data_IF_404961113975
#
_entry.id   IF_404961113975
#
_cell.length_a   1.000
_cell.length_b   1.000
_cell.length_c   1.000
_cell.angle_alpha   90.00
_cell.angle_beta   90.00
_cell.angle_gamma   90.00
#
_symmetry.space_group_name_H-M   'P 1'
#
loop_
_entity.id
_entity.type
_entity.pdbx_description
1 polymer ?
#
# COMPACT_ATOMS: atom_id res chain seq x y z
N UNK A 1 -11.19 -8.31 -26.76
CA UNK A 1 -11.42 -8.62 -25.54
C UNK A 1 -11.59 -7.39 -24.24
N UNK A 2 -11.16 -7.33 -23.38
CA UNK A 2 -11.37 -6.08 -22.31
C UNK A 2 -9.72 -5.81 -22.25
N UNK A 3 -9.95 -4.19 -22.04
CA UNK A 3 -8.99 -3.70 -21.86
C UNK A 3 -8.85 -2.82 -20.58
N UNK A 4 -8.24 -3.23 -20.00
CA UNK A 4 -8.30 -3.05 -18.21
C UNK A 4 -7.69 -1.67 -18.35
N UNK A 5 -8.00 -0.17 -18.88
CA UNK A 5 -7.43 1.17 -19.09
C UNK A 5 -7.06 1.56 -17.36
N UNK A 6 -7.95 1.61 -16.67
CA UNK A 6 -7.79 2.18 -15.61
C UNK A 6 -6.88 1.56 -14.51
N UNK A 7 -6.82 0.05 -14.44
CA UNK A 7 -5.86 -0.76 -13.92
C UNK A 7 -4.19 -0.28 -14.49
N UNK A 8 -4.20 0.01 -15.33
CA UNK A 8 -2.68 0.51 -15.82
C UNK A 8 -2.72 2.22 -15.87
N UNK A 9 -3.55 2.64 -15.79
CA UNK A 9 -3.24 3.86 -15.24
C UNK A 9 -3.16 4.40 -13.55
N UNK A 10 -4.11 3.58 -12.90
CA UNK A 10 -3.50 3.30 -11.68
C UNK A 10 -1.72 3.07 -11.48
N UNK A 11 -1.60 1.79 -12.16
CA UNK A 11 -0.07 0.93 -11.84
C UNK A 11 0.53 2.01 -12.28
N UNK A 12 0.40 3.33 -13.71
CA UNK A 12 1.62 4.70 -14.30
C UNK A 12 1.47 5.28 -13.45
N UNK A 13 0.40 5.87 -12.65
CA UNK A 13 0.30 7.14 -11.60
C UNK A 13 1.51 6.86 -10.16
N UNK A 14 1.29 5.49 -10.22
CA UNK A 14 1.74 5.26 -9.21
C UNK A 14 3.50 4.75 -9.05
N UNK A 15 3.96 4.07 -10.46
CA UNK A 15 4.83 4.75 -10.94
C UNK A 15 5.71 5.67 -11.07
N UNK A 16 5.10 6.39 -11.51
CA UNK A 16 5.21 8.46 -11.59
C UNK A 16 5.38 8.69 -10.64
N UNK A 17 4.58 8.72 -9.46
CA UNK A 17 4.79 9.03 -8.18
C UNK A 17 5.97 8.15 -7.28
N UNK A 18 6.70 7.19 -7.79
CA UNK A 18 7.47 6.78 -7.18
C UNK A 18 8.79 7.28 -7.79
N UNK A 19 9.29 7.48 -8.73
CA UNK A 19 9.85 8.20 -9.97
C UNK A 19 10.35 9.56 -8.75
N UNK A 20 9.19 9.86 -8.85
CA UNK A 20 9.23 11.85 -8.08
C UNK A 20 9.98 11.63 -6.60
N UNK A 21 9.28 10.53 -5.73
CA UNK A 21 10.20 10.46 -4.88
C UNK A 21 11.48 10.04 -4.96
N UNK A 22 11.88 9.32 -5.54
CA UNK A 22 13.37 8.87 -6.05
C UNK A 22 13.82 9.97 -6.66
N UNK A 23 13.40 10.89 -7.12
CA UNK A 23 14.12 12.11 -7.44
C UNK A 23 14.36 12.89 -6.50
N UNK A 24 13.27 13.25 -5.16
CA UNK A 24 13.24 14.06 -4.27
C UNK A 24 14.64 13.38 -3.23
N UNK A 25 14.33 12.14 -2.85
CA UNK A 25 15.08 11.46 -1.84
C UNK A 25 16.87 10.79 -2.27
N UNK A 26 17.09 10.96 -3.76
CA UNK A 26 18.17 10.19 -4.29
C UNK A 26 18.19 8.39 -4.10
N UNK A 27 17.30 8.25 -3.42
CA UNK A 27 17.25 6.97 -2.76
C UNK A 27 16.56 6.08 -3.80
N UNK A 28 16.22 4.58 -4.13
CA UNK A 28 15.62 3.75 -5.11
C UNK A 28 15.43 2.30 -4.34
N UNK A 29 15.91 1.67 -3.43
CA UNK A 29 15.77 0.79 -3.27
C UNK A 29 15.01 0.91 -1.89
N UNK A 30 15.35 1.60 -0.73
CA UNK A 30 14.51 1.41 0.13
C UNK A 30 14.96 3.24 0.51
N UNK A 31 13.77 3.95 1.35
CA UNK A 31 13.77 5.32 1.45
C UNK A 31 14.09 5.36 3.15
N UNK A 32 15.03 6.10 3.27
CA UNK A 32 15.27 5.96 4.41
C UNK A 32 16.62 7.24 5.08
N UNK A 33 16.62 8.18 4.02
CA UNK A 33 16.83 9.54 4.65
C UNK A 33 16.06 10.42 5.03
N UNK A 34 16.35 11.55 5.55
CA UNK A 34 16.22 12.60 6.13
C UNK A 34 14.61 13.61 4.68
N UNK A 35 15.05 13.35 3.69
CA UNK A 35 14.65 13.91 2.66
C UNK A 35 12.92 12.77 2.75
N UNK A 36 13.65 11.51 2.78
CA UNK A 36 12.09 10.67 2.57
C UNK A 36 11.76 11.20 3.95
N UNK A 37 11.87 11.15 4.69
CA UNK A 37 10.87 11.07 6.70
C UNK A 37 10.14 12.64 5.89
N UNK A 38 10.95 13.68 5.85
CA UNK A 38 10.05 14.60 5.13
C UNK A 38 9.02 14.85 4.43
N UNK A 39 9.56 13.98 3.09
CA UNK A 39 8.25 13.51 2.30
C UNK A 39 6.91 12.91 3.00
N UNK A 40 7.27 11.55 3.73
CA UNK A 40 5.96 10.59 3.95
C UNK A 40 5.25 11.16 4.93
N UNK A 41 6.32 12.47 5.82
CA UNK A 41 5.59 13.37 7.17
C UNK A 41 4.49 14.17 6.44
N UNK A 42 4.89 14.77 5.25
CA UNK A 42 3.92 16.02 4.35
C UNK A 42 2.52 15.25 3.56
N UNK A 43 3.07 13.69 3.12
CA UNK A 43 1.94 13.10 1.74
C UNK A 43 2.07 11.82 2.69
N UNK A 44 2.06 10.86 3.73
CA UNK A 44 1.54 9.97 4.36
C UNK A 44 0.60 10.32 5.19
N UNK A 45 0.20 9.35 5.60
CA UNK A 45 -0.88 9.53 6.45
C UNK A 45 -0.49 9.17 7.73
N UNK A 46 -0.37 10.21 8.55
CA UNK A 46 0.25 10.52 9.75
C UNK A 46 -0.91 10.34 10.96
N UNK A 47 -1.05 9.36 11.73
CA UNK A 47 -2.45 9.36 12.70
C UNK A 47 -2.78 10.53 13.47
N UNK A 48 -1.37 10.69 13.88
CA UNK A 48 -1.47 11.80 15.26
C UNK A 48 -1.42 13.14 14.57
N UNK A 49 -1.11 13.89 12.85
CA UNK A 49 -1.67 14.75 12.50
C UNK A 49 -2.57 14.72 12.11
N UNK A 50 -3.28 13.67 11.80
CA UNK A 50 -4.96 13.91 10.94
C UNK A 50 -5.91 13.91 12.21
N UNK A 51 -5.73 13.15 13.34
CA UNK A 51 -6.48 13.53 14.85
C UNK A 51 -6.19 14.43 15.88
N UNK A 52 -5.05 15.53 15.24
CA UNK A 52 -4.67 16.77 15.98
C UNK A 52 -3.48 16.35 17.49
N UNK A 53 -3.73 15.18 17.11
CA UNK A 53 -2.75 14.82 18.73
C UNK A 53 -1.70 15.54 18.99
N UNK A 54 -1.00 15.48 17.68
CA UNK A 54 0.38 15.97 17.79
C UNK A 54 0.46 17.34 16.26
N UNK A 55 1.22 18.62 16.30
CA UNK A 55 1.35 19.74 15.23
C UNK A 55 2.81 19.14 14.73
N UNK A 56 3.58 18.17 14.91
CA UNK A 56 4.86 18.40 14.34
C UNK A 56 5.29 17.28 14.78
N UNK A 57 6.24 16.48 14.14
CA UNK A 57 7.29 15.48 14.19
C UNK A 57 8.74 15.53 14.77
N UNK A 58 9.33 15.70 16.09
CA UNK A 58 10.63 16.13 15.85
C UNK A 58 11.82 14.91 15.11
N UNK A 59 12.09 15.37 14.29
CA UNK A 59 13.59 13.95 13.54
C UNK A 59 14.50 13.79 14.29
N UNK A 60 14.70 14.38 14.97
CA UNK A 60 15.87 14.97 15.63
C UNK A 60 17.00 15.42 14.83
N UNK A 61 16.67 16.45 13.91
CA UNK A 61 17.17 17.47 13.13
C UNK A 61 16.60 18.37 13.10
N UNK A 62 15.30 18.51 12.59
CA UNK A 62 14.65 19.33 12.69
C UNK A 62 13.12 18.98 13.44
N UNK A 63 11.92 19.93 13.48
CA UNK A 63 10.70 19.61 13.77
C UNK A 63 9.75 20.27 12.12
N UNK A 64 9.07 18.80 11.82
CA UNK A 64 8.06 19.07 10.50
C UNK A 64 6.90 18.87 11.31
N UNK A 65 6.14 20.48 10.95
CA UNK A 65 5.00 20.33 11.06
C UNK A 65 4.22 19.51 10.20
N UNK A 66 2.93 19.21 10.91
CA UNK A 66 1.50 18.84 10.37
C UNK A 66 1.42 19.39 9.34
N UNK A 67 0.52 18.50 7.72
CA UNK A 67 0.09 19.23 7.19
C UNK A 67 -0.74 20.31 7.41
N UNK A 68 -1.54 21.17 6.32
CA UNK A 68 -2.40 22.00 6.54
C UNK A 68 -3.52 21.48 6.69
N UNK A 69 -3.75 20.74 5.99
CA UNK A 69 -5.49 19.44 6.01
C UNK A 69 -4.75 18.21 6.12
N UNK A 70 -4.40 17.57 7.05
CA UNK A 70 -3.88 16.26 7.34
C UNK A 70 -5.27 15.04 6.67
N UNK A 71 -6.12 15.46 6.50
CA UNK A 71 -6.85 14.09 6.03
C UNK A 71 -6.46 14.18 4.84
N UNK A 72 -5.94 15.19 3.49
CA UNK A 72 -6.41 14.65 2.25
C UNK A 72 -4.98 13.82 1.97
N UNK A 73 -3.71 13.38 2.95
CA UNK A 73 -2.92 12.86 3.39
C UNK A 73 -3.08 11.23 3.07
N UNK A 74 -4.55 11.14 3.71
CA UNK A 74 -5.17 9.25 3.58
C UNK A 74 -5.51 9.22 1.72
N UNK A 75 -5.36 10.21 1.05
CA UNK A 75 -5.32 10.21 -0.59
C UNK A 75 -4.14 9.81 -0.72
N UNK A 76 -3.12 10.58 -0.65
CA UNK A 76 -1.62 10.91 -1.16
C UNK A 76 -1.09 9.38 -0.79
N UNK A 77 -1.06 8.88 0.69
CA UNK A 77 -0.46 8.68 1.22
C UNK A 77 -0.66 6.89 0.33
N UNK A 78 -1.92 6.61 -0.20
CA UNK A 78 -2.37 5.65 -1.54
C UNK A 78 -1.71 5.61 -2.41
N UNK A 79 -0.54 6.49 -3.37
CA UNK A 79 -0.04 6.40 -4.08
C UNK A 79 1.39 6.34 -4.03
N UNK A 80 1.69 6.53 -2.65
CA UNK A 80 3.66 6.77 -2.23
C UNK A 80 3.73 5.28 -1.75
N UNK A 81 5.28 5.16 -1.90
CA UNK A 81 6.35 3.73 -1.76
C UNK A 81 7.16 4.10 -0.92
N UNK A 82 7.26 3.23 -0.21
CA UNK A 82 8.47 3.20 1.06
C UNK A 82 10.14 2.76 0.03
N UNK A 83 9.65 2.22 -1.30
CA UNK A 83 11.59 1.86 -2.07
C UNK A 83 10.52 0.62 -2.91
N UNK A 84 11.71 0.30 -3.87
CA UNK A 84 11.33 -0.08 -5.20
C UNK A 84 10.42 -1.73 -4.57
N UNK A 85 10.73 -2.52 -3.55
CA UNK A 85 10.05 -3.90 -3.50
C UNK A 85 8.70 -4.17 -2.91
N UNK A 86 8.40 -2.74 -2.49
CA UNK A 86 6.91 -1.92 -2.07
C UNK A 86 6.19 -1.31 -3.07
N UNK A 87 6.85 -1.17 -4.18
CA UNK A 87 6.28 -0.54 -5.17
C UNK A 87 5.59 -2.23 -5.90
N UNK A 88 6.68 -2.30 -6.67
CA UNK A 88 6.75 -3.90 -7.22
C UNK A 88 6.10 -4.49 -6.34
N UNK A 89 5.70 -5.01 -5.29
CA UNK A 89 4.87 -6.00 -4.96
C UNK A 89 3.74 -5.76 -4.73
N UNK A 90 3.23 -3.96 -4.77
CA UNK A 90 2.02 -3.70 -5.07
C UNK A 90 1.47 -3.71 -6.60
N UNK A 91 2.09 -3.30 -7.18
CA UNK A 91 2.24 -2.85 -8.49
C UNK A 91 1.48 -4.44 -9.40
N UNK A 92 2.53 -5.47 -8.93
CA UNK A 92 2.39 -7.25 -9.02
C UNK A 92 1.02 -7.50 -8.81
N UNK A 93 0.46 -7.51 -7.30
CA UNK A 93 -0.90 -7.43 -7.19
C UNK A 93 -1.80 -6.80 -7.74
N UNK A 94 -1.99 -5.51 -8.20
CA UNK A 94 -2.58 -4.88 -8.92
C UNK A 94 -3.05 -5.61 -10.26
N UNK A 95 -1.58 -5.40 -10.62
CA UNK A 95 -1.90 -6.30 -12.22
C UNK A 95 -2.55 -7.32 -12.45
N UNK A 96 -2.18 -8.17 -11.96
CA UNK A 96 -2.71 -9.80 -11.54
C UNK A 96 -4.45 -9.21 -11.48
N UNK A 97 -4.87 -9.37 -10.49
CA UNK A 97 -5.87 -9.07 -9.74
C UNK A 97 -7.13 -7.89 -10.15
N UNK A 98 -6.84 -7.12 -10.53
CA UNK A 98 -7.28 -5.37 -10.73
C UNK A 98 -7.91 -5.13 -12.00
N UNK A 99 -7.39 -6.01 -13.13
CA UNK A 99 -8.07 -6.22 -14.32
C UNK A 99 -9.39 -6.55 -14.02
N UNK A 100 -9.28 -7.85 -13.40
CA UNK A 100 -10.33 -8.45 -13.28
C UNK A 100 -11.70 -7.82 -12.28
N UNK A 101 -11.43 -7.68 -11.42
CA UNK A 101 -12.10 -6.37 -10.83
C UNK A 101 -12.78 -5.14 -11.43
N UNK A 102 -11.98 -4.63 -12.61
CA UNK A 102 -12.15 -3.46 -13.21
C UNK A 102 -13.18 -3.88 -14.61
N UNK A 103 -12.94 -5.23 -14.78
CA UNK A 103 -13.86 -6.01 -15.65
C UNK A 103 -15.33 -5.80 -15.14
N UNK A 104 -15.05 -6.67 -13.97
CA UNK A 104 -16.86 -6.63 -13.22
C UNK A 104 -17.41 -5.37 -12.80
N UNK A 105 -16.78 -4.45 -12.30
CA UNK A 105 -17.46 -3.19 -12.22
C UNK A 105 -17.77 -2.03 -12.95
N UNK A 106 -16.80 -1.97 -13.93
CA UNK A 106 -16.68 -0.98 -15.17
C UNK A 106 -15.51 -0.02 -14.09
N UNK A 107 -14.94 0.36 -15.29
CA UNK A 107 -13.61 1.50 -14.56
C UNK A 107 -14.25 3.06 -13.46
N UNK A 108 -15.53 3.49 -13.73
CA UNK A 108 -16.10 4.48 -12.80
C UNK A 108 -16.07 4.05 -11.32
N UNK A 109 -16.77 2.84 -10.80
CA UNK A 109 -17.00 2.43 -10.16
C UNK A 109 -16.04 1.37 -9.68
N UNK A 110 -15.07 1.14 -10.10
CA UNK A 110 -13.58 0.65 -9.57
C UNK A 110 -12.90 1.40 -9.16
N UNK A 111 -12.69 2.71 -9.79
CA UNK A 111 -11.77 3.86 -9.36
C UNK A 111 -12.25 4.29 -7.98
N UNK A 112 -13.84 4.41 -7.74
CA UNK A 112 -14.69 5.30 -6.22
C UNK A 112 -14.22 3.94 -5.58
N UNK A 113 -14.61 2.62 -5.60
CA UNK A 113 -13.85 1.95 -4.63
C UNK A 113 -13.12 1.85 -4.37
N UNK A 114 -12.12 1.74 -5.20
CA UNK A 114 -10.29 1.66 -5.07
C UNK A 114 -9.88 2.73 -3.94
N UNK A 115 -10.39 3.61 -4.50
CA UNK A 115 -10.08 4.93 -3.42
C UNK A 115 -10.90 4.66 -1.82
N UNK A 116 -12.07 4.33 -1.96
CA UNK A 116 -12.68 4.14 -0.83
C UNK A 116 -11.86 2.60 0.21
N UNK A 117 -11.37 2.26 -0.58
CA UNK A 117 -10.75 0.93 0.45
C UNK A 117 -9.44 1.43 0.49
N UNK A 118 -8.64 2.19 -0.05
CA UNK A 118 -7.24 2.77 0.41
C UNK A 118 -7.77 3.95 1.44
N UNK A 119 -8.51 5.08 1.15
CA UNK A 119 -8.76 6.07 2.42
C UNK A 119 -8.86 5.05 3.62
N UNK A 120 -10.40 3.76 3.50
CA UNK A 120 -11.03 3.24 4.64
C UNK A 120 -9.65 2.45 5.10
N UNK A 121 -8.61 1.67 4.97
CA UNK A 121 -7.45 1.08 5.05
C UNK A 121 -6.51 2.03 6.07
N UNK A 122 -6.73 3.05 5.33
CA UNK A 122 -5.56 4.51 5.78
C UNK A 122 -6.65 5.16 7.68
N UNK A 123 -7.49 5.05 7.36
CA UNK A 123 -8.64 5.41 8.90
C UNK A 123 -8.61 4.25 9.92
N UNK A 124 -8.67 3.03 9.25
CA UNK A 124 -8.25 1.76 10.05
C UNK A 124 -6.76 1.48 10.86
N UNK A 125 -5.73 2.32 10.01
CA UNK A 125 -4.49 2.39 10.72
C UNK A 125 -4.37 3.78 11.79
N UNK A 126 -5.08 4.98 11.16
CA UNK A 126 -5.22 5.57 12.23
C UNK A 126 -6.16 5.36 13.63
N UNK A 127 -7.13 4.98 13.26
CA UNK A 127 -8.28 4.28 14.53
C UNK A 127 -7.02 3.12 15.53
N UNK A 128 -5.50 2.20 15.26
CA UNK A 128 -5.28 1.89 15.52
C UNK A 128 -4.23 1.99 16.56
N UNK A 129 -3.37 3.57 16.10
CA UNK A 129 -2.83 4.40 17.08
C UNK A 129 -3.05 5.60 16.69
N UNK A 130 -3.98 5.98 17.62
CA UNK A 130 -4.26 7.93 17.34
C UNK A 130 -3.20 9.07 17.26
N UNK A 131 -2.10 8.49 18.09
CA UNK A 131 -1.07 9.16 18.45
C UNK A 131 -0.11 9.51 17.81
N UNK A 132 0.47 8.32 16.73
CA UNK A 132 1.56 7.79 16.10
C UNK A 132 1.68 9.01 15.44
N UNK A 133 3.10 9.33 15.50
CA UNK A 133 3.79 10.20 14.38
C UNK A 133 4.72 9.24 13.34
N UNK A 134 4.14 7.63 12.69
CA UNK A 134 4.67 7.04 11.90
C UNK A 134 3.74 7.15 11.03
N UNK A 135 4.01 7.24 9.68
CA UNK A 135 3.64 7.82 7.90
C UNK A 135 3.42 6.30 8.02
N UNK A 136 1.78 6.18 7.65
CA UNK A 136 1.64 5.18 6.43
C UNK A 136 1.59 5.33 5.18
N UNK A 137 2.37 4.26 3.81
CA UNK A 137 2.19 5.03 2.65
C UNK A 137 1.61 3.68 2.52
N UNK A 138 1.51 3.59 1.06
CA UNK A 138 1.05 2.36 -0.33
C UNK A 138 0.13 2.50 -0.06
N UNK A 139 -0.09 1.65 -1.63
CA UNK A 139 -1.53 1.22 -2.41
C UNK A 139 -2.11 -0.26 -1.46
N UNK A 140 -1.00 -1.15 -0.80
CA UNK A 140 -1.23 -2.03 -0.45
C UNK A 140 -2.84 -1.78 0.25
N UNK A 141 -3.77 -0.83 1.02
CA UNK A 141 -4.54 -0.59 1.96
C UNK A 141 -6.00 -1.18 0.53
N UNK A 142 -5.47 -0.31 -0.18
CA UNK A 142 -6.80 0.01 -1.55
C UNK A 142 -6.57 -1.64 -2.26
N UNK A 143 -5.49 -2.10 -2.59
CA UNK A 143 -4.92 -3.56 -3.14
C UNK A 143 -5.59 -4.37 -2.24
N UNK A 144 -5.99 -4.74 -0.96
CA UNK A 144 -6.54 -5.47 0.16
C UNK A 144 -7.58 -5.63 -0.27
N UNK A 145 -8.11 -4.28 -0.58
CA UNK A 145 -9.49 -4.18 -0.91
C UNK A 145 -9.54 -5.33 -2.12
N UNK A 146 -9.31 -4.81 -3.38
CA UNK A 146 -9.16 -5.27 -4.56
C UNK A 146 -9.11 -6.99 -4.24
N UNK A 147 -8.01 -7.58 -3.53
CA UNK A 147 -8.07 -8.77 -3.18
C UNK A 147 -9.44 -9.67 -2.41
N UNK A 148 -10.00 -8.65 -1.47
CA UNK A 148 -11.27 -9.23 -0.74
C UNK A 148 -12.08 -9.35 -1.71
N UNK A 149 -12.20 -8.63 -2.73
CA UNK A 149 -13.38 -8.36 -4.07
C UNK A 149 -13.46 -9.82 -4.89
N UNK A 150 -11.74 -9.70 -5.51
CA UNK A 150 -11.31 -10.67 -6.23
C UNK A 150 -11.99 -11.96 -5.26
N UNK A 151 -11.84 -12.48 -4.07
CA UNK A 151 -11.69 -13.36 -3.37
C UNK A 151 -13.62 -13.92 -3.56
N UNK A 152 -14.08 -12.77 -3.26
CA UNK A 152 -15.79 -13.02 -3.11
C UNK A 152 -16.63 -13.25 -4.54
N UNK A 153 -15.83 -13.00 -5.64
CA UNK A 153 -16.21 -12.67 -6.80
C UNK A 153 -15.75 -14.03 -7.89
N UNK A 154 -14.30 -14.53 -7.31
CA UNK A 154 -14.00 -15.52 -8.18
C UNK A 154 -13.34 -16.30 -7.07
N UNK A 155 -14.06 -17.08 -6.28
CA UNK A 155 -13.42 -17.85 -5.25
C UNK A 155 -12.37 -19.37 -5.20
N UNK A 156 -12.84 -19.75 -6.79
CA UNK A 156 -12.29 -21.19 -6.97
C UNK A 156 -11.70 -20.70 -8.78
N UNK A 157 -11.13 -19.33 -8.71
CA UNK A 157 -10.26 -19.24 -9.64
C UNK A 157 -8.90 -19.25 -9.30
N UNK A 158 -8.17 -20.08 -10.15
CA UNK A 158 -6.55 -20.53 -9.94
C UNK A 158 -5.68 -19.19 -10.96
N UNK A 159 -4.84 -19.19 -9.12
CA UNK A 159 -3.65 -18.19 -9.34
C UNK A 159 -2.19 -19.32 -9.28
N UNK A 160 -1.64 -19.05 -10.59
CA UNK A 160 -0.24 -19.64 -11.03
C UNK A 160 0.30 -18.69 -9.53
N UNK A 161 0.69 -19.45 -8.96
CA UNK A 161 1.68 -19.37 -7.78
C UNK A 161 3.37 -19.69 -8.29
N UNK A 162 3.91 -19.21 -7.75
CA UNK A 162 5.59 -19.41 -7.81
C UNK A 162 5.82 -19.58 -6.57
N UNK A 163 6.48 -21.04 -6.04
CA UNK A 163 6.99 -20.90 -4.58
C UNK A 163 8.43 -21.52 -5.12
N UNK A 164 9.21 -20.82 -4.15
CA UNK A 164 10.47 -20.71 -4.42
C UNK A 164 11.08 -20.93 -2.68
N UNK A 165 11.45 -22.58 -2.12
CA UNK A 165 12.13 -22.94 -1.45
C UNK A 165 12.99 -22.98 -1.30
N UNK A 166 14.40 -22.56 -0.90
CA UNK A 166 15.28 -22.63 -0.95
C UNK A 166 15.87 -22.65 -3.09
N UNK A 167 16.59 -23.70 -3.18
CA UNK A 167 16.94 -24.29 -4.62
C UNK A 167 15.56 -24.83 -4.98
N UNK A 168 14.52 -25.51 -4.34
CA UNK A 168 13.01 -25.83 -5.01
C UNK A 168 12.40 -24.55 -5.27
N UNK A 169 12.11 -24.85 -6.58
CA UNK A 169 11.09 -23.95 -7.62
C UNK A 169 9.90 -24.75 -8.09
N UNK A 170 8.84 -24.48 -7.76
CA UNK A 170 7.78 -25.17 -8.21
C UNK A 170 6.85 -24.07 -8.78
N UNK A 171 5.91 -24.14 -9.85
CA UNK A 171 4.82 -23.51 -10.43
C UNK A 171 3.56 -24.13 -9.73
N UNK A 172 2.59 -23.74 -9.00
CA UNK A 172 1.35 -24.04 -8.46
C UNK A 172 0.41 -23.77 -8.93
N UNK A 173 -0.66 -24.57 -9.24
CA UNK A 173 -1.96 -23.50 -9.32
C UNK A 173 -3.12 -23.86 -7.75
N UNK A 174 -3.16 -22.49 -7.35
CA UNK A 174 -3.58 -22.19 -5.99
C UNK A 174 -5.00 -21.79 -6.10
N UNK A 175 -6.06 -22.38 -5.63
CA UNK A 175 -7.27 -21.75 -5.60
C UNK A 175 -7.31 -20.43 -4.88
N UNK A 176 -8.01 -19.55 -5.53
CA UNK A 176 -8.03 -17.69 -5.03
C UNK A 176 -8.22 -18.04 -3.65
N UNK A 177 -9.85 -19.26 -3.26
CA UNK A 177 -10.22 -18.76 -1.81
C UNK A 177 -9.08 -19.42 -0.96
N UNK A 178 -8.01 -20.36 -1.10
CA UNK A 178 -6.92 -20.93 -0.09
C UNK A 178 -5.66 -19.47 -0.12
N UNK A 179 -5.48 -19.07 -1.20
CA UNK A 179 -3.97 -18.22 -1.79
C UNK A 179 -4.23 -16.97 -0.73
N UNK A 180 -5.67 -16.02 -1.58
CA UNK A 180 -5.70 -15.01 -0.96
C UNK A 180 -5.63 -14.75 0.61
N UNK A 181 -6.45 -15.53 1.38
CA UNK A 181 -6.72 -14.92 3.19
C UNK A 181 -5.29 -15.14 3.51
N UNK A 182 -4.17 -16.51 2.99
CA UNK A 182 -3.29 -16.69 3.20
C UNK A 182 -2.29 -15.73 2.89
N UNK A 183 -2.09 -15.22 2.07
CA UNK A 183 -1.56 -14.15 1.53
C UNK A 183 -1.63 -12.99 2.18
N UNK A 184 -3.04 -12.39 2.41
CA UNK A 184 -3.36 -10.96 3.34
C UNK A 184 -2.96 -11.17 4.62
N UNK A 185 -3.32 -12.66 5.32
CA UNK A 185 -3.01 -12.96 6.90
C UNK A 185 -1.23 -12.57 7.05
N UNK A 186 -0.70 -13.53 6.28
CA UNK A 186 1.02 -13.86 6.26
C UNK A 186 1.56 -12.06 5.97
N UNK A 187 0.65 -11.33 4.61
CA UNK A 187 1.43 -9.42 4.68
C UNK A 187 1.46 -8.80 5.76
N UNK A 188 -0.24 -9.12 6.70
CA UNK A 188 -0.11 -8.13 7.34
C UNK A 188 -0.11 -8.69 8.84
N UNK A 189 0.60 -9.98 8.91
CA UNK A 189 0.35 -10.68 10.27
C UNK A 189 2.11 -10.52 10.40
N UNK A 190 2.92 -11.24 9.60
CA UNK A 190 3.92 -11.28 9.41
C UNK A 190 4.83 -10.03 9.75
N UNK A 191 4.78 -8.91 9.47
CA UNK A 191 5.38 -7.26 10.01
C UNK A 191 4.90 -7.16 10.99
N UNK A 192 3.59 -7.94 11.62
CA UNK A 192 3.27 -7.46 13.32
C UNK A 192 4.36 -8.25 14.09
N UNK A 193 4.32 -10.03 13.87
CA UNK A 193 5.01 -10.75 14.66
C UNK A 193 6.78 -10.29 14.68
N UNK A 194 7.08 -9.48 13.22
CA UNK A 194 9.09 -9.26 13.01
C UNK A 194 9.31 -8.11 13.71
N UNK A 195 7.77 -6.76 13.27
CA UNK A 195 8.32 -5.88 14.17
C UNK A 195 7.75 -5.59 15.72
N UNK A 196 6.77 -6.50 16.02
CA UNK A 196 6.85 -5.93 17.33
C UNK A 196 7.73 -6.42 18.52
N UNK A 197 8.67 -6.62 18.07
CA UNK A 197 10.38 -6.69 18.56
C UNK A 197 11.18 -5.59 18.05
N UNK A 198 10.27 -4.56 17.80
CA UNK A 198 11.03 -2.86 17.49
C UNK A 198 12.45 -3.07 16.55
N UNK A 199 11.17 -2.73 15.36
CA UNK A 199 11.49 -1.89 14.40
C UNK A 199 10.27 -1.73 13.31
N UNK A 200 10.44 -0.01 13.58
CA UNK A 200 8.67 0.81 12.71
C UNK A 200 9.32 0.56 11.00
N UNK A 201 9.09 -0.17 10.84
CA UNK A 201 8.94 -0.73 9.29
C UNK A 201 7.75 -0.55 8.72
N UNK A 202 7.25 0.66 8.34
CA UNK A 202 6.03 0.84 7.53
C UNK A 202 5.33 0.07 6.57
N UNK A 203 5.19 -1.17 6.74
CA UNK A 203 4.31 -2.00 5.90
C UNK A 203 2.74 -2.80 6.59
N UNK A 204 2.09 -1.37 5.62
CA UNK A 204 0.49 -1.93 5.46
C UNK A 204 0.08 -2.10 4.25
#
# INVERSE_FOLDING_TARGET
GFKPKLTYALIAINVIVFFFEVAVTGQFFEFSNHQAMNLFLNWGAVPGCITGEISGINTGVDIISCPAIPELTLLSSVFMHGGLMHLGGNMLFLWIFGDNIEAKFGRVKYLGIYLLWGIGAGLIHVMGDTSTGIPAVGASGAISGVLGAYLVIFPHARVKTFLMLGFFWRMLHIKAMYFLPFWLIFQNLLPFFIGGFGVAGGGV
#
